data_IF_775771174628
#
_entry.id   IF_775771174628
#
_cell.length_a   1.000
_cell.length_b   1.000
_cell.length_c   1.000
_cell.angle_alpha   90.00
_cell.angle_beta   90.00
_cell.angle_gamma   90.00
#
_symmetry.space_group_name_H-M   'P 1'
#
loop_
_entity.id
_entity.type
_entity.pdbx_description
1 polymer ?
#
# COMPACT_ATOMS: atom_id res chain seq x y z
N UNK A 1 -31.12 24.45 -37.00
CA UNK A 1 -30.36 23.37 -36.20
C UNK A 1 -28.67 24.06 -36.64
N UNK A 2 -27.73 23.59 -36.09
CA UNK A 2 -26.53 23.32 -36.31
C UNK A 2 -26.03 22.65 -37.96
N UNK A 3 -25.44 22.92 -38.40
CA UNK A 3 -24.86 21.99 -39.63
C UNK A 3 -24.36 21.04 -38.75
N UNK A 4 -24.18 20.10 -39.29
CA UNK A 4 -23.70 18.95 -38.76
C UNK A 4 -22.89 18.33 -39.43
N UNK A 5 -21.48 17.91 -39.75
CA UNK A 5 -20.39 17.31 -40.47
C UNK A 5 -20.14 15.87 -39.97
N UNK A 6 -19.90 15.02 -40.28
CA UNK A 6 -19.42 13.42 -40.24
C UNK A 6 -18.22 13.69 -40.42
N UNK A 7 -17.72 13.78 -39.45
CA UNK A 7 -15.73 13.86 -39.26
C UNK A 7 -15.33 12.97 -38.49
N UNK A 8 -13.73 12.83 -38.50
CA UNK A 8 -12.89 12.58 -37.45
C UNK A 8 -12.86 13.48 -36.62
N UNK A 9 -12.24 12.83 -35.56
CA UNK A 9 -11.86 13.82 -33.88
C UNK A 9 -10.38 14.45 -34.32
N UNK A 10 -9.44 13.66 -34.90
CA UNK A 10 -8.51 14.69 -36.02
C UNK A 10 -8.85 16.08 -36.39
N UNK A 11 -9.93 16.07 -37.24
CA UNK A 11 -10.39 16.88 -38.24
C UNK A 11 -10.90 18.18 -37.70
N UNK A 12 -11.61 17.32 -36.14
CA UNK A 12 -11.95 18.60 -35.04
C UNK A 12 -11.05 19.40 -34.85
N UNK A 13 -9.95 18.83 -33.96
CA UNK A 13 -8.91 19.28 -33.66
C UNK A 13 -8.25 20.02 -34.90
N UNK A 14 -7.76 19.89 -35.89
CA UNK A 14 -7.40 20.78 -36.72
C UNK A 14 -8.20 22.22 -36.84
N UNK A 15 -9.29 21.50 -36.75
CA UNK A 15 -10.18 23.24 -37.40
C UNK A 15 -10.27 23.85 -35.43
N UNK A 16 -10.43 23.57 -34.32
CA UNK A 16 -10.13 24.05 -33.54
C UNK A 16 -8.76 24.52 -32.91
N UNK A 17 -7.93 24.44 -33.69
CA UNK A 17 -6.47 25.06 -33.13
C UNK A 17 -6.47 26.45 -33.70
N UNK A 18 -7.65 26.68 -34.98
CA UNK A 18 -7.61 28.32 -34.97
C UNK A 18 -8.18 29.35 -33.51
N UNK A 19 -8.25 28.72 -32.57
CA UNK A 19 -9.10 29.08 -31.52
C UNK A 19 -8.46 29.13 -30.32
N UNK A 20 -6.80 28.37 -30.56
CA UNK A 20 -6.61 28.08 -29.73
C UNK A 20 -5.68 29.19 -28.38
N UNK A 21 -5.67 30.01 -29.18
CA UNK A 21 -4.87 31.42 -28.55
C UNK A 21 -6.43 31.73 -27.43
N UNK A 22 -7.63 31.64 -27.13
CA UNK A 22 -8.85 32.09 -27.00
C UNK A 22 -9.10 31.26 -26.42
N UNK A 23 -8.68 30.35 -25.94
CA UNK A 23 -9.56 28.87 -25.22
C UNK A 23 -9.03 29.05 -23.83
N UNK A 24 -9.67 29.10 -22.69
CA UNK A 24 -9.16 28.88 -21.35
C UNK A 24 -8.30 28.02 -20.76
N UNK A 25 -7.45 28.74 -20.46
CA UNK A 25 -6.49 27.50 -19.61
C UNK A 25 -6.77 27.28 -18.11
N UNK A 26 -6.79 25.38 -18.21
CA UNK A 26 -6.82 24.83 -17.09
C UNK A 26 -5.52 24.51 -16.10
N UNK A 27 -5.00 24.50 -15.33
CA UNK A 27 -3.62 24.10 -14.95
C UNK A 27 -4.10 23.22 -13.48
N UNK A 28 -3.54 21.78 -13.65
CA UNK A 28 -2.87 21.04 -12.68
C UNK A 28 -3.59 19.72 -12.83
N UNK A 29 -4.43 19.03 -11.51
CA UNK A 29 -5.69 18.08 -11.90
C UNK A 29 -7.05 18.42 -12.06
N UNK A 30 -7.36 17.83 -13.26
CA UNK A 30 -8.81 18.17 -13.79
C UNK A 30 -9.79 16.98 -12.57
N UNK A 31 -10.09 17.55 -11.43
CA UNK A 31 -10.65 16.47 -10.08
C UNK A 31 -11.89 16.46 -10.98
N UNK A 32 -12.59 14.89 -10.60
CA UNK A 32 -14.09 14.74 -11.48
C UNK A 32 -14.97 14.84 -10.03
N UNK A 33 -15.17 15.65 -9.30
CA UNK A 33 -16.50 16.28 -8.46
C UNK A 33 -17.72 15.11 -8.50
N UNK A 34 -17.27 14.13 -8.52
CA UNK A 34 -18.34 12.68 -8.44
C UNK A 34 -17.10 11.37 -8.69
N UNK A 35 -18.35 9.96 -8.14
CA UNK A 35 -17.97 9.21 -8.00
C UNK A 35 -16.22 8.76 -7.41
N UNK A 36 -16.41 9.41 -5.82
CA UNK A 36 -15.93 9.29 -4.82
C UNK A 36 -15.45 8.41 -4.19
N UNK A 37 -16.82 7.03 -4.09
CA UNK A 37 -16.58 5.60 -4.08
C UNK A 37 -15.42 4.75 -3.97
N UNK A 38 -15.24 5.29 -5.78
CA UNK A 38 -14.47 4.38 -6.37
C UNK A 38 -13.05 4.28 -5.70
N UNK A 39 -12.50 5.13 -4.61
CA UNK A 39 -11.52 5.29 -4.16
C UNK A 39 -11.08 4.27 -3.01
N UNK A 40 -12.28 3.83 -2.67
CA UNK A 40 -12.61 2.63 -1.77
C UNK A 40 -13.27 1.09 -2.26
N UNK A 41 -14.04 1.61 -2.93
CA UNK A 41 -15.20 0.07 -3.12
C UNK A 41 -14.01 -1.17 -3.87
N UNK A 42 -14.31 -2.01 -3.85
CA UNK A 42 -13.31 -3.36 -4.09
C UNK A 42 -11.98 -3.07 -3.68
N UNK A 43 -11.46 -2.99 -2.45
CA UNK A 43 -10.14 -2.57 -1.95
C UNK A 43 -8.73 -3.66 -2.19
N UNK A 44 -9.95 -4.97 -2.09
CA UNK A 44 -8.69 -6.13 -2.59
C UNK A 44 -8.46 -5.93 -3.97
N UNK A 45 -8.91 -5.50 -4.68
CA UNK A 45 -8.64 -5.58 -6.67
C UNK A 45 -7.52 -4.38 -6.21
N UNK A 46 -7.77 -3.35 -5.63
CA UNK A 46 -7.21 -2.10 -5.45
C UNK A 46 -5.22 -2.44 -4.96
N UNK A 47 -5.58 -3.37 -4.20
CA UNK A 47 -4.18 -4.17 -3.21
C UNK A 47 -3.63 -4.86 -4.30
N UNK A 48 -4.54 -6.20 -4.62
CA UNK A 48 -3.73 -6.78 -6.09
C UNK A 48 -3.17 -5.70 -7.16
N UNK A 49 -3.78 -4.93 -7.33
CA UNK A 49 -3.16 -4.07 -8.82
C UNK A 49 -1.70 -3.17 -7.96
N UNK A 50 -1.76 -2.60 -6.88
CA UNK A 50 -0.52 -1.96 -6.67
C UNK A 50 0.54 -3.25 -6.06
N UNK A 51 0.11 -4.51 -5.97
CA UNK A 51 1.25 -5.94 -5.54
C UNK A 51 1.94 -6.29 -6.67
N UNK A 52 0.80 -6.40 -7.76
CA UNK A 52 1.23 -6.67 -9.44
C UNK A 52 2.18 -5.59 -9.92
N UNK A 53 1.97 -3.78 -10.01
CA UNK A 53 2.79 -3.08 -10.52
C UNK A 53 4.19 -3.05 -10.12
N UNK A 54 4.16 -3.37 -8.51
CA UNK A 54 5.52 -3.86 -7.71
C UNK A 54 6.62 -4.78 -8.37
N UNK A 55 5.35 -6.21 -8.19
CA UNK A 55 6.28 -7.11 -8.88
C UNK A 55 6.46 -6.75 -10.16
N UNK A 56 6.05 -6.42 -11.39
CA UNK A 56 6.16 -6.19 -12.80
C UNK A 56 7.82 -5.20 -12.65
N UNK A 57 7.45 -4.28 -12.02
CA UNK A 57 8.57 -3.54 -11.40
C UNK A 57 10.28 -4.08 -11.51
N UNK A 58 10.09 -5.71 -10.01
CA UNK A 58 11.26 -5.98 -9.81
C UNK A 58 11.17 -7.35 -10.48
N UNK A 59 10.75 -7.63 -11.43
CA UNK A 59 10.66 -8.76 -12.44
C UNK A 59 11.48 -8.08 -13.71
N UNK A 60 11.50 -6.70 -14.13
CA UNK A 60 12.21 -6.34 -15.17
C UNK A 60 13.71 -5.37 -14.64
N UNK A 61 13.60 -5.30 -13.34
CA UNK A 61 14.74 -4.92 -12.34
C UNK A 61 15.44 -6.04 -12.45
N UNK A 62 15.16 -6.85 -11.82
CA UNK A 62 15.87 -8.51 -11.97
C UNK A 62 16.00 -9.19 -13.78
N UNK A 63 15.57 -9.16 -14.44
CA UNK A 63 16.04 -9.33 -15.77
C UNK A 63 16.88 -8.59 -16.79
N UNK A 64 16.78 -7.06 -16.18
CA UNK A 64 17.92 -6.32 -17.04
C UNK A 64 19.34 -6.86 -16.31
N UNK A 65 19.15 -6.70 -14.88
CA UNK A 65 20.34 -7.11 -13.97
C UNK A 65 21.28 -8.37 -14.70
N UNK A 66 20.81 -9.45 -14.97
CA UNK A 66 20.42 -10.89 -15.09
C UNK A 66 21.30 -10.70 -16.87
N UNK A 67 20.66 -10.00 -17.40
CA UNK A 67 20.91 -10.03 -18.81
C UNK A 67 19.88 -11.27 -19.47
N UNK A 68 19.18 -11.71 -19.08
CA UNK A 68 18.23 -12.68 -19.72
C UNK A 68 17.26 -12.80 -20.23
N UNK A 69 16.75 -11.31 -20.63
CA UNK A 69 15.84 -10.93 -21.61
C UNK A 69 15.76 -12.39 -23.10
N UNK A 70 15.08 -13.32 -23.22
CA UNK A 70 14.83 -14.24 -24.28
C UNK A 70 13.45 -13.65 -25.18
N UNK A 71 13.58 -14.08 -26.57
CA UNK A 71 12.14 -13.66 -27.08
C UNK A 71 10.72 -14.28 -26.01
N UNK A 72 11.02 -15.69 -25.68
CA UNK A 72 10.15 -16.21 -24.86
C UNK A 72 9.61 -15.53 -24.07
N UNK A 73 10.59 -14.82 -22.87
CA UNK A 73 10.33 -14.09 -22.27
C UNK A 73 9.49 -13.01 -22.10
N UNK A 74 10.24 -11.84 -23.23
CA UNK A 74 9.69 -10.97 -23.72
C UNK A 74 7.91 -10.97 -23.88
N UNK A 75 7.76 -12.14 -24.80
CA UNK A 75 6.30 -12.64 -24.68
C UNK A 75 5.44 -12.49 -23.79
N UNK A 76 5.97 -13.12 -23.02
CA UNK A 76 5.91 -13.17 -21.28
C UNK A 76 5.17 -12.22 -20.74
N UNK A 77 6.30 -11.13 -20.64
CA UNK A 77 5.95 -9.85 -20.03
C UNK A 77 5.00 -9.31 -21.14
N UNK A 78 5.12 -9.04 -22.52
CA UNK A 78 3.79 -8.60 -22.95
C UNK A 78 2.27 -8.69 -22.55
N UNK A 79 2.15 -10.46 -22.39
CA UNK A 79 0.95 -11.03 -22.25
C UNK A 79 0.66 -10.87 -20.75
N UNK A 80 1.50 -10.64 -19.50
CA UNK A 80 1.38 -10.12 -18.43
C UNK A 80 0.81 -8.47 -18.50
N UNK A 81 1.85 -7.42 -19.27
CA UNK A 81 1.10 -6.27 -19.13
C UNK A 81 0.01 -5.99 -19.45
N UNK A 82 -0.23 -6.48 -20.81
CA UNK A 82 -1.78 -6.71 -21.28
C UNK A 82 -2.99 -7.00 -20.54
N UNK A 83 -2.52 -7.94 -19.95
CA UNK A 83 -3.66 -9.01 -18.51
C UNK A 83 -3.49 -7.57 -17.73
N UNK A 84 -2.12 -7.03 -17.31
CA UNK A 84 -2.64 -6.58 -15.65
C UNK A 84 -3.36 -5.24 -16.53
N UNK A 85 -2.88 -4.23 -17.59
CA UNK A 85 -3.41 -3.17 -18.10
C UNK A 85 -5.32 -3.12 -18.62
N UNK A 86 -5.65 -4.76 -19.00
CA UNK A 86 -7.27 -4.88 -19.13
C UNK A 86 -7.84 -4.76 -17.36
N UNK A 87 -7.43 -5.20 -16.74
CA UNK A 87 -7.17 -4.76 -15.32
C UNK A 87 -7.71 -3.79 -14.97
N UNK A 88 -6.70 -2.66 -15.43
CA UNK A 88 -6.32 -1.53 -15.08
C UNK A 88 -8.16 -0.65 -15.54
N UNK A 89 -9.04 -1.10 -16.47
CA UNK A 89 -10.23 -0.63 -17.02
C UNK A 89 -10.54 0.25 -15.80
N UNK A 90 -11.11 1.39 -16.34
CA UNK A 90 -11.86 2.12 -15.89
C UNK A 90 -13.32 1.69 -15.08
N UNK A 91 -13.51 0.28 -15.01
CA UNK A 91 -14.78 -0.19 -14.60
C UNK A 91 -14.24 -0.92 -13.08
N UNK A 92 -13.33 -1.90 -13.74
CA UNK A 92 -12.63 -2.71 -12.68
C UNK A 92 -12.38 -2.25 -11.94
N UNK A 93 -10.85 -1.50 -11.90
CA UNK A 93 -10.10 -1.29 -11.14
C UNK A 93 -10.54 -0.30 -9.94
N UNK A 94 -11.48 0.83 -10.65
CA UNK A 94 -12.48 1.68 -9.44
C UNK A 94 -13.33 0.76 -8.92
N UNK A 95 -13.78 -0.23 -9.00
CA UNK A 95 -15.18 -0.70 -8.48
C UNK A 95 -16.31 -0.99 -8.82
N UNK A 96 -16.69 -0.58 -9.92
CA UNK A 96 -18.17 0.18 -10.77
C UNK A 96 -18.61 -1.35 -11.51
N UNK A 97 -18.31 -2.23 -11.63
CA UNK A 97 -18.27 -3.92 -12.45
C UNK A 97 -19.54 -4.18 -11.41
N UNK A 98 -19.87 -5.46 -12.05
CA UNK A 98 -21.15 -6.51 -11.08
C UNK A 98 -19.75 -7.30 -10.50
N UNK A 99 -20.53 -7.99 -9.62
CA UNK A 99 -19.52 -9.10 -8.80
C UNK A 99 -19.01 -9.81 -9.56
N UNK A 100 -19.63 -10.73 -10.66
CA UNK A 100 -18.87 -11.90 -11.37
C UNK A 100 -17.38 -11.05 -11.77
N UNK A 101 -17.52 -9.91 -12.66
CA UNK A 101 -15.98 -9.41 -12.64
C UNK A 101 -14.88 -9.23 -11.50
N UNK A 102 -15.61 -9.26 -9.98
CA UNK A 102 -14.70 -9.32 -9.40
C UNK A 102 -14.15 -10.92 -8.77
N UNK A 103 -14.90 -11.53 -9.34
CA UNK A 103 -14.24 -13.08 -8.83
C UNK A 103 -13.33 -13.56 -10.15
N UNK A 104 -13.38 -12.79 -10.85
CA UNK A 104 -12.85 -13.29 -12.13
C UNK A 104 -11.36 -12.50 -12.46
N UNK A 105 -11.20 -11.05 -12.15
CA UNK A 105 -10.13 -10.11 -11.98
C UNK A 105 -9.14 -10.87 -10.57
N UNK A 106 -10.30 -11.23 -9.63
CA UNK A 106 -8.97 -11.77 -8.49
C UNK A 106 -8.20 -12.98 -8.94
N UNK A 107 -9.09 -13.81 -9.47
CA UNK A 107 -8.60 -15.03 -9.82
C UNK A 107 -7.19 -14.96 -10.98
N UNK A 108 -7.45 -13.97 -12.19
CA UNK A 108 -6.71 -13.73 -12.90
C UNK A 108 -5.21 -12.66 -12.19
N UNK A 109 -5.43 -11.52 -11.30
CA UNK A 109 -4.49 -11.73 -10.75
C UNK A 109 -3.73 -12.36 -9.79
N UNK A 110 -4.05 -13.42 -9.27
CA UNK A 110 -3.12 -14.48 -8.51
C UNK A 110 -2.46 -15.31 -9.35
N UNK A 111 -3.12 -15.81 -10.78
CA UNK A 111 -2.65 -15.71 -11.64
C UNK A 111 -1.15 -15.56 -12.28
N UNK A 112 -1.34 -13.95 -12.16
CA UNK A 112 -0.51 -13.29 -12.94
C UNK A 112 0.78 -12.44 -11.64
N UNK A 113 0.13 -12.61 -10.64
CA UNK A 113 1.25 -12.83 -9.54
C UNK A 113 2.01 -13.69 -9.21
N UNK A 114 1.42 -15.23 -9.62
CA UNK A 114 2.34 -16.03 -9.38
C UNK A 114 3.10 -16.63 -10.66
N UNK A 115 2.72 -16.02 -11.47
CA UNK A 115 3.72 -15.92 -12.69
C UNK A 115 4.61 -14.77 -13.05
N UNK A 116 4.73 -13.64 -12.16
CA UNK A 116 5.42 -12.39 -12.01
C UNK A 116 6.60 -13.25 -11.10
N UNK A 117 6.08 -14.06 -10.13
CA UNK A 117 6.70 -14.48 -9.25
C UNK A 117 7.77 -15.19 -9.51
N UNK A 118 7.54 -16.10 -10.37
CA UNK A 118 8.15 -17.27 -11.00
C UNK A 118 9.68 -16.97 -12.02
N UNK A 119 9.01 -15.85 -12.80
CA UNK A 119 10.10 -14.43 -13.00
C UNK A 119 11.00 -14.19 -12.41
N UNK A 120 10.36 -13.88 -11.22
CA UNK A 120 11.57 -12.68 -10.44
C UNK A 120 12.51 -14.19 -9.26
N UNK A 121 12.06 -15.44 -9.03
CA UNK A 121 12.50 -16.14 -8.42
C UNK A 121 13.60 -16.94 -9.68
N UNK A 122 13.31 -17.03 -10.83
CA UNK A 122 14.21 -17.62 -11.41
C UNK A 122 15.68 -16.51 -12.03
N UNK A 123 15.33 -15.49 -12.43
CA UNK A 123 16.11 -14.27 -12.02
C UNK A 123 16.54 -14.35 -11.03
N UNK A 124 16.76 -14.08 -9.90
CA UNK A 124 16.90 -14.43 -8.49
C UNK A 124 18.15 -15.64 -8.22
N UNK A 125 17.67 -16.55 -8.54
CA UNK A 125 18.41 -17.65 -8.60
C UNK A 125 19.84 -17.56 -9.77
N UNK A 126 19.32 -17.06 -10.90
CA UNK A 126 20.64 -16.82 -11.66
C UNK A 126 21.85 -15.79 -10.96
N UNK A 127 21.32 -14.65 -10.32
CA UNK A 127 22.29 -13.65 -9.98
C UNK A 127 23.07 -14.34 -8.80
N UNK A 128 22.00 -15.51 -8.03
CA UNK A 128 22.54 -15.73 -6.63
C UNK A 128 23.74 -16.49 -6.61
N UNK A 129 23.61 -17.32 -8.03
CA UNK A 129 24.79 -18.38 -8.77
C UNK A 129 26.09 -17.52 -9.09
N UNK A 130 26.28 -16.23 -9.02
CA UNK A 130 26.97 -15.37 -9.40
C UNK A 130 27.68 -14.47 -8.55
N UNK A 131 26.89 -14.63 -7.61
CA UNK A 131 27.42 -14.01 -5.79
C UNK A 131 28.66 -14.89 -5.38
N UNK A 132 29.83 -14.08 -5.16
CA UNK A 132 30.87 -15.22 -4.23
C UNK A 132 30.73 -14.84 -2.93
N UNK A 133 30.01 -15.90 -2.22
CA UNK A 133 29.56 -15.92 -0.31
C UNK A 133 30.78 -16.77 0.13
N UNK A 134 31.82 -16.86 -0.30
CA UNK A 134 32.83 -18.33 0.30
C UNK A 134 33.75 -17.51 1.50
N UNK A 135 33.47 -15.89 1.87
CA UNK A 135 34.08 -15.18 2.72
C UNK A 135 32.86 -15.12 4.06
N UNK A 136 32.01 -15.59 3.61
CA UNK A 136 30.47 -15.77 4.92
C UNK A 136 30.75 -17.37 5.26
N UNK A 137 29.89 -17.20 6.36
CA UNK A 137 29.76 -18.45 7.20
C UNK A 137 27.93 -19.17 7.18
N UNK A 138 27.53 -18.28 7.25
CA UNK A 138 25.85 -18.42 6.79
C UNK A 138 24.96 -17.26 5.96
N UNK A 139 25.65 -17.40 4.63
CA UNK A 139 25.20 -16.03 3.61
C UNK A 139 24.16 -15.89 3.37
N UNK A 140 23.69 -14.66 3.83
CA UNK A 140 22.27 -14.60 3.50
C UNK A 140 22.48 -13.29 2.28
N UNK A 141 21.40 -13.26 0.98
CA UNK A 141 21.60 -12.14 0.19
C UNK A 141 20.66 -11.15 0.40
N UNK A 142 20.54 -10.09 0.38
CA UNK A 142 19.79 -9.10 0.55
C UNK A 142 19.68 -8.14 -0.71
N UNK A 143 18.36 -8.02 -1.41
CA UNK A 143 18.71 -7.23 -2.66
C UNK A 143 17.48 -6.28 -2.72
N UNK A 144 17.81 -5.00 -3.04
CA UNK A 144 17.13 -3.50 -2.94
C UNK A 144 16.89 -3.39 -4.25
N UNK A 145 15.63 -3.27 -4.58
CA UNK A 145 14.84 -3.10 -6.24
C UNK A 145 14.31 -1.61 -6.29
N UNK A 146 14.92 -0.71 -4.88
CA UNK A 146 14.32 0.74 -5.14
C UNK A 146 15.29 1.59 -5.48
N UNK A 147 15.36 3.08 -6.12
CA UNK A 147 16.15 4.03 -6.01
C UNK A 147 16.44 4.92 -5.26
N UNK A 148 16.91 4.00 -3.78
CA UNK A 148 17.05 5.04 -2.82
C UNK A 148 17.87 3.80 -2.09
N UNK A 149 18.88 4.29 -1.41
CA UNK A 149 19.45 3.41 -0.19
C UNK A 149 18.19 3.07 1.28
N UNK A 150 18.69 1.32 1.29
CA UNK A 150 17.49 1.20 2.13
C UNK A 150 18.34 1.18 3.71
N UNK A 151 18.24 0.97 4.80
CA UNK A 151 18.76 0.79 5.84
C UNK A 151 17.91 0.28 7.09
N UNK A 152 17.05 -1.47 6.84
CA UNK A 152 16.56 -1.24 8.22
C UNK A 152 16.96 -2.44 8.79
N UNK A 153 16.07 -2.78 9.05
CA UNK A 153 15.97 -3.99 10.47
C UNK A 153 15.26 -5.42 9.78
N UNK A 154 16.45 -6.47 9.73
CA UNK A 154 15.42 -7.55 9.27
C UNK A 154 15.76 -8.32 10.23
N UNK A 155 14.63 -9.19 10.16
CA UNK A 155 14.50 -10.46 11.44
C UNK A 155 15.00 -12.24 10.03
N UNK A 156 16.27 -12.32 10.15
CA UNK A 156 16.61 -14.21 9.97
C UNK A 156 16.80 -15.08 10.68
N UNK A 157 15.70 -15.79 10.49
CA UNK A 157 15.84 -16.73 11.72
C UNK A 157 15.94 -16.61 12.98
N UNK A 158 14.91 -15.51 13.60
CA UNK A 158 14.69 -14.69 14.89
C UNK A 158 16.28 -14.14 15.61
N UNK A 159 17.06 -13.63 14.19
CA UNK A 159 18.41 -12.76 14.76
C UNK A 159 17.75 -11.44 13.85
N UNK A 160 17.70 -10.76 14.79
CA UNK A 160 17.47 -8.92 14.48
C UNK A 160 18.96 -9.00 14.04
N UNK A 161 18.93 -7.87 12.86
CA UNK A 161 20.40 -7.24 12.56
C UNK A 161 19.76 -6.24 11.56
N UNK A 162 20.57 -5.32 11.46
CA UNK A 162 20.28 -3.58 10.82
C UNK A 162 21.38 -3.77 9.79
N UNK A 163 20.63 -3.68 8.28
CA UNK A 163 21.46 -4.46 6.90
C UNK A 163 21.27 -3.08 6.05
N UNK A 164 22.09 -2.37 5.43
CA UNK A 164 22.31 -1.73 4.49
C UNK A 164 22.17 -1.70 3.21
N UNK A 165 21.08 -1.43 2.42
CA UNK A 165 21.71 -2.01 1.12
C UNK A 165 21.69 -0.82 0.02
N UNK A 166 22.53 -0.74 -0.95
CA UNK A 166 22.31 0.18 -1.74
C UNK A 166 21.43 0.42 -2.86
N UNK A 167 20.76 1.67 -3.01
CA UNK A 167 19.48 1.99 -4.23
C UNK A 167 20.32 0.60 -5.54
N UNK A 168 19.42 0.34 -6.03
CA UNK A 168 19.51 -0.95 -7.00
C UNK A 168 20.78 -1.96 -6.62
N UNK A 169 20.34 -2.09 -5.92
CA UNK A 169 22.04 -3.17 -5.34
C UNK A 169 21.66 -4.51 -4.23
N UNK A 170 22.33 -5.21 -4.18
CA UNK A 170 22.83 -6.29 -3.10
C UNK A 170 24.16 -5.82 -1.95
N UNK A 171 23.51 -6.62 -1.19
CA UNK A 171 24.20 -7.13 0.35
C UNK A 171 24.27 -8.33 0.74
N UNK A 172 25.42 -9.06 1.07
CA UNK A 172 25.73 -10.15 1.48
C UNK A 172 26.11 -10.24 2.75
N UNK A 173 25.34 -10.83 3.81
CA UNK A 173 25.46 -10.51 5.66
C UNK A 173 25.52 -12.60 6.03
N UNK A 174 26.30 -12.22 7.12
CA UNK A 174 25.89 -13.49 7.68
C UNK A 174 25.28 -12.73 9.36
N UNK A 175 24.19 -13.43 9.62
CA UNK A 175 23.12 -13.12 10.89
C UNK A 175 24.26 -13.33 11.83
N UNK A 176 24.24 -11.86 12.43
CA UNK A 176 24.41 -11.47 13.68
C UNK A 176 23.31 -10.99 14.69
N UNK A 177 22.62 -11.29 15.59
CA UNK A 177 21.64 -10.75 16.36
C UNK A 177 22.60 -9.45 17.33
N UNK A 178 22.05 -7.86 16.77
CA UNK A 178 22.21 -6.68 17.46
C UNK A 178 21.48 -6.45 18.36
N UNK A 179 21.92 -6.18 19.47
CA UNK A 179 21.65 -5.64 21.08
C UNK A 179 20.57 -4.26 20.31
N UNK A 180 19.13 -4.52 20.79
CA UNK A 180 18.14 -3.64 20.90
C UNK A 180 18.24 -2.99 22.49
N UNK A 181 18.06 -1.72 22.01
CA UNK A 181 17.86 -0.61 23.13
C UNK A 181 16.64 0.19 22.95
N UNK A 182 16.42 1.00 23.58
CA UNK A 182 15.65 2.11 23.86
C UNK A 182 14.08 2.16 23.23
N UNK A 183 13.59 0.98 23.31
CA UNK A 183 11.94 0.67 23.37
C UNK A 183 11.28 0.43 24.72
N UNK A 184 9.97 1.42 24.61
CA UNK A 184 9.06 0.77 25.81
C UNK A 184 7.90 0.73 25.45
N UNK A 185 7.41 -0.58 26.39
CA UNK A 185 5.89 -0.46 26.17
C UNK A 185 5.31 -0.57 27.56
N UNK A 186 4.44 0.18 27.60
CA UNK A 186 3.41 0.05 28.61
C UNK A 186 1.79 0.25 28.38
N UNK A 187 0.86 -0.28 29.26
CA UNK A 187 -0.11 -1.00 28.86
C UNK A 187 -1.15 -0.35 27.36
N UNK A 188 -0.87 0.99 28.00
CA UNK A 188 -1.32 2.43 26.43
C UNK A 188 -0.34 2.54 26.00
N UNK A 189 1.15 2.91 25.97
CA UNK A 189 1.97 3.55 25.07
C UNK A 189 2.73 2.84 25.02
N UNK A 190 3.39 3.38 23.97
CA UNK A 190 5.14 2.97 22.71
C UNK A 190 5.91 3.94 23.00
N UNK A 191 7.13 3.57 22.87
CA UNK A 191 8.26 4.49 22.80
C UNK A 191 9.17 3.74 22.13
N UNK A 192 10.04 4.59 21.19
CA UNK A 192 11.65 4.65 20.85
C UNK A 192 11.90 5.66 20.61
N UNK A 193 13.17 5.42 20.66
CA UNK A 193 14.23 7.06 20.85
C UNK A 193 13.67 7.76 19.98
N UNK A 194 12.62 7.88 19.25
CA UNK A 194 12.48 9.42 18.46
C UNK A 194 10.77 9.77 19.20
N UNK A 195 9.64 8.80 19.11
CA UNK A 195 8.68 9.27 19.05
C UNK A 195 8.07 8.28 20.18
N UNK A 196 7.29 8.71 20.89
CA UNK A 196 6.54 8.02 22.02
C UNK A 196 4.70 8.29 21.68
N UNK A 197 4.12 7.63 22.01
CA UNK A 197 2.60 6.84 21.05
C UNK A 197 1.51 6.53 22.65
N UNK A 198 0.96 7.56 22.78
CA UNK A 198 -0.12 7.55 23.75
C UNK A 198 -1.53 6.99 23.64
N UNK A 199 -1.90 5.98 23.97
CA UNK A 199 -3.74 5.60 23.63
C UNK A 199 -4.51 6.09 24.74
N UNK A 200 -5.99 6.03 24.40
CA UNK A 200 -6.82 6.68 25.44
C UNK A 200 -7.12 5.19 26.17
N UNK A 201 -8.01 5.11 26.89
CA UNK A 201 -8.85 3.62 27.23
C UNK A 201 -9.59 3.64 26.21
N UNK A 202 -10.46 4.40 25.37
CA UNK A 202 -11.29 3.35 24.78
C UNK A 202 -10.30 3.47 23.06
N UNK A 203 -8.93 3.19 23.08
CA UNK A 203 -7.96 3.20 21.86
C UNK A 203 -7.68 4.26 21.01
N UNK A 204 -8.74 5.45 21.18
CA UNK A 204 -7.49 6.52 20.33
C UNK A 204 -6.37 6.72 20.13
N UNK A 205 -5.60 7.19 19.74
CA UNK A 205 -4.46 7.71 19.92
C UNK A 205 -4.52 9.17 19.92
N UNK A 206 -4.15 9.47 21.57
CA UNK A 206 -4.04 11.01 22.10
C UNK A 206 -3.16 12.06 22.02
N UNK A 207 -1.73 11.50 21.83
CA UNK A 207 -0.48 12.15 21.88
C UNK A 207 0.35 11.07 20.73
N UNK A 208 1.13 12.17 20.33
CA UNK A 208 2.05 11.62 18.79
C UNK A 208 3.09 12.68 19.28
N UNK A 209 3.77 12.56 20.49
CA UNK A 209 5.27 13.28 20.99
C UNK A 209 6.42 12.87 20.19
N UNK A 210 7.07 13.56 19.20
CA UNK A 210 8.09 13.57 18.50
C UNK A 210 9.38 14.34 19.97
N UNK A 211 9.95 13.48 19.76
CA UNK A 211 11.30 13.83 21.12
C UNK A 211 12.40 14.22 20.68
N UNK A 212 12.30 14.33 19.03
CA UNK A 212 13.73 15.47 18.23
C UNK A 212 13.33 17.00 18.40
N UNK A 213 12.44 17.18 18.43
CA UNK A 213 11.30 18.65 18.21
C UNK A 213 11.18 18.86 19.44
N UNK A 214 10.63 18.26 20.13
CA UNK A 214 10.36 18.10 21.64
C UNK A 214 8.15 18.84 21.28
N UNK A 215 7.96 18.15 20.50
CA UNK A 215 6.73 18.79 19.92
C UNK A 215 5.76 17.66 20.17
N UNK A 216 4.19 18.03 20.09
CA UNK A 216 2.90 17.23 20.21
C UNK A 216 2.65 18.02 19.21
N UNK A 217 2.22 16.39 18.25
CA UNK A 217 1.53 16.34 17.00
C UNK A 217 -0.44 16.28 17.12
N UNK A 218 -0.71 15.58 18.26
CA UNK A 218 -2.11 15.06 18.37
C UNK A 218 -2.21 16.34 19.38
N UNK A 219 -2.53 17.41 18.85
CA UNK A 219 -3.58 18.00 19.72
C UNK A 219 -5.02 17.79 20.14
N UNK A 220 -5.52 19.01 21.06
CA UNK A 220 -7.25 18.45 21.87
C UNK A 220 -8.06 18.05 20.80
N UNK A 221 -8.04 18.30 19.68
CA UNK A 221 -9.48 18.13 18.65
C UNK A 221 -8.49 17.25 17.63
N UNK A 222 -7.62 16.72 17.86
CA UNK A 222 -7.08 15.78 17.06
C UNK A 222 -7.57 14.29 17.64
N UNK A 223 -7.92 13.08 17.13
CA UNK A 223 -8.60 11.78 17.76
C UNK A 223 -8.08 10.74 16.09
N UNK A 224 -7.87 9.99 16.99
CA UNK A 224 -7.70 8.41 15.57
C UNK A 224 -8.65 7.60 15.51
N UNK A 225 -9.77 8.61 15.85
CA UNK A 225 -11.35 7.42 16.31
C UNK A 225 -11.18 6.76 14.98
N UNK A 226 -11.67 5.71 14.79
CA UNK A 226 -12.09 4.70 14.38
C UNK A 226 -14.08 4.94 14.38
N UNK A 227 -14.58 5.36 13.22
CA UNK A 227 -15.73 5.53 12.97
C UNK A 227 -16.54 4.35 11.73
N UNK A 228 -18.04 4.04 11.96
CA UNK A 228 -18.41 3.03 10.90
C UNK A 228 -19.76 4.52 10.69
N UNK A 229 -19.83 4.98 9.39
CA UNK A 229 -21.07 5.80 8.74
C UNK A 229 -21.48 4.85 8.41
N UNK A 230 -23.30 5.17 8.05
CA UNK A 230 -24.22 4.53 7.40
C UNK A 230 -23.64 5.27 6.00
N UNK A 231 -24.06 3.86 5.03
CA UNK A 231 -23.93 4.25 3.92
C UNK A 231 -25.02 4.21 2.66
N UNK A 232 -25.45 5.26 2.40
CA UNK A 232 -27.02 5.04 1.43
C UNK A 232 -26.42 6.38 0.08
N UNK A 233 -25.49 5.55 -0.66
CA UNK A 233 -25.15 6.74 -1.73
C UNK A 233 -26.47 6.04 -3.64
N UNK A 234 -27.44 5.26 -2.66
CA UNK A 234 -28.52 4.90 -3.97
C UNK A 234 -27.96 4.31 -4.94
N UNK A 235 -28.36 4.63 -6.27
CA UNK A 235 -28.37 4.15 -7.19
C UNK A 235 -26.83 3.80 -7.75
N UNK A 236 -25.81 4.98 -7.39
CA UNK A 236 -24.55 4.83 -7.45
C UNK A 236 -23.65 4.26 -5.94
N UNK A 237 -24.27 3.32 -5.19
CA UNK A 237 -23.73 2.86 -3.90
C UNK A 237 -22.03 2.44 -4.42
N UNK A 238 -21.53 1.72 -5.52
CA UNK A 238 -20.29 1.67 -5.52
C UNK A 238 -19.57 2.50 -6.01
N UNK A 239 -19.87 3.70 -6.69
CA UNK A 239 -19.19 4.72 -7.11
C UNK A 239 -19.49 5.89 -6.39
N UNK A 240 -20.49 6.57 -5.52
CA UNK A 240 -20.18 7.29 -4.50
C UNK A 240 -20.74 6.95 -3.14
N UNK A 241 -20.54 7.86 -2.64
CA UNK A 241 -21.28 8.16 -0.93
C UNK A 241 -22.10 8.68 -0.68
N UNK A 242 -23.44 8.88 0.11
CA UNK A 242 -24.28 9.69 0.58
C UNK A 242 -23.74 11.40 0.53
N UNK A 243 -24.13 12.29 -0.14
CA UNK A 243 -23.19 13.86 0.45
C UNK A 243 -23.31 14.37 1.53
N UNK A 244 -24.40 13.62 2.50
CA UNK A 244 -24.49 14.00 3.47
C UNK A 244 -24.10 12.79 4.90
N UNK A 245 -23.68 11.76 4.15
CA UNK A 245 -23.01 10.58 5.38
C UNK A 245 -22.35 11.17 6.13
N UNK A 246 -21.74 12.40 6.73
CA UNK A 246 -21.09 12.65 7.53
C UNK A 246 -21.84 12.99 8.79
N UNK A 247 -22.74 13.55 8.36
CA UNK A 247 -24.08 14.03 9.03
C UNK A 247 -25.22 13.21 9.45
N UNK A 248 -24.74 12.15 9.12
CA UNK A 248 -25.77 10.49 8.82
C UNK A 248 -25.99 10.12 10.21
N UNK A 249 -25.88 9.00 10.43
CA UNK A 249 -25.70 8.06 11.27
C UNK A 249 -24.47 7.56 11.10
N UNK A 250 -24.11 7.47 12.44
CA UNK A 250 -22.51 6.56 12.68
C UNK A 250 -22.01 6.62 13.74
N UNK A 251 -21.37 5.50 13.82
CA UNK A 251 -20.80 4.63 15.34
C UNK A 251 -19.49 5.05 15.45
N UNK A 252 -19.15 5.42 16.79
CA UNK A 252 -17.56 4.93 17.00
C UNK A 252 -17.58 3.91 17.60
N UNK A 253 -16.50 3.40 16.97
CA UNK A 253 -15.73 2.11 17.72
C UNK A 253 -14.46 2.41 18.86
N UNK A 254 -14.74 1.76 19.86
CA UNK A 254 -14.53 1.39 21.29
C UNK A 254 -13.20 0.31 20.83
N UNK A 255 -11.68 0.24 21.21
CA UNK A 255 -10.87 -0.56 21.60
C UNK A 255 -11.60 -1.45 22.79
N UNK A 256 -11.82 -2.84 22.10
CA UNK A 256 -12.28 -3.99 23.24
C UNK A 256 -10.76 -4.34 24.27
N UNK A 257 -9.91 -4.74 23.69
CA UNK A 257 -8.76 -4.77 23.96
C UNK A 257 -7.40 -4.14 23.27
N UNK A 258 -6.65 -3.42 24.04
CA UNK A 258 -5.02 -3.32 23.73
C UNK A 258 -4.11 -4.26 24.27
N UNK A 259 -3.10 -4.17 23.44
CA UNK A 259 -1.82 -5.41 23.46
C UNK A 259 -0.60 -4.56 23.03
N UNK A 260 -0.01 -4.47 24.06
CA UNK A 260 1.61 -4.05 23.67
C UNK A 260 2.56 -5.01 23.66
N UNK A 261 3.37 -5.33 22.51
CA UNK A 261 4.56 -6.32 22.67
C UNK A 261 6.00 -5.62 21.88
N UNK A 262 7.21 -6.06 22.67
CA UNK A 262 8.46 -5.98 22.05
C UNK A 262 9.12 -7.20 21.83
N UNK A 263 9.07 -6.88 20.31
CA UNK A 263 9.93 -8.07 19.16
C UNK A 263 10.99 -7.54 18.69
N UNK A 264 11.96 -7.49 19.09
CA UNK A 264 13.43 -7.38 18.62
C UNK A 264 13.24 -5.56 18.38
N UNK A 265 14.03 -5.11 17.35
CA UNK A 265 13.59 -3.86 17.35
C UNK A 265 12.69 -3.43 16.81
N UNK A 266 11.39 -3.63 17.30
CA UNK A 266 9.91 -3.09 17.47
C UNK A 266 9.15 -3.39 18.28
N UNK A 267 8.26 -2.31 18.72
CA UNK A 267 7.27 -2.22 19.88
C UNK A 267 6.21 -2.04 19.27
N UNK A 268 4.98 -2.33 19.21
CA UNK A 268 3.74 -2.58 18.80
C UNK A 268 2.61 -2.81 20.15
N UNK A 269 2.21 -1.43 19.47
CA UNK A 269 0.33 -1.68 19.90
C UNK A 269 -0.80 -2.08 19.06
N UNK A 270 -1.28 -3.01 19.69
CA UNK A 270 -2.42 -3.75 18.88
C UNK A 270 -3.53 -3.59 19.62
N UNK A 271 -4.43 -2.69 18.71
CA UNK A 271 -6.01 -2.36 19.11
C UNK A 271 -7.21 -3.50 18.84
N UNK A 272 -7.81 -3.90 19.38
CA UNK A 272 -8.82 -4.74 19.01
C UNK A 272 -10.40 -4.09 18.92
N UNK A 273 -11.26 -4.26 17.80
CA UNK A 273 -12.70 -3.78 17.66
C UNK A 273 -13.13 -4.56 17.32
N UNK A 274 -14.79 -4.40 17.84
CA UNK A 274 -15.74 -5.29 16.83
C UNK A 274 -16.81 -4.48 16.18
N UNK A 275 -17.50 -4.75 15.34
CA UNK A 275 -18.94 -3.83 15.01
C UNK A 275 -19.50 -4.62 14.43
N UNK A 276 -20.78 -4.80 15.25
CA UNK A 276 -21.89 -6.03 14.86
C UNK A 276 -21.09 -7.51 14.48
N UNK A 277 -21.22 -7.77 13.67
CA UNK A 277 -20.25 -9.50 12.99
C UNK A 277 -19.27 -8.86 12.57
N UNK A 278 -18.21 -8.20 12.64
CA UNK A 278 -16.87 -7.62 11.80
C UNK A 278 -16.04 -7.46 12.83
N UNK A 279 -14.90 -7.87 12.47
CA UNK A 279 -13.52 -7.90 13.56
C UNK A 279 -12.67 -6.32 12.81
N UNK A 280 -11.82 -5.85 13.77
CA UNK A 280 -11.30 -5.05 13.37
C UNK A 280 -9.80 -5.06 14.61
N UNK A 281 -8.49 -5.14 13.68
CA UNK A 281 -7.19 -5.18 14.34
C UNK A 281 -6.19 -4.16 13.77
N UNK A 282 -6.34 -3.02 14.43
CA UNK A 282 -5.15 -2.03 14.39
C UNK A 282 -3.80 -2.34 14.89
N UNK A 283 -2.21 -2.26 14.34
CA UNK A 283 -0.87 -2.29 14.61
C UNK A 283 -0.33 -1.51 14.59
N UNK A 284 -0.22 -0.28 15.61
CA UNK A 284 0.48 0.64 15.35
C UNK A 284 1.88 0.21 15.93
N UNK A 285 3.23 0.25 14.77
CA UNK A 285 4.24 0.00 15.87
C UNK A 285 5.37 0.60 15.21
N UNK A 286 6.03 1.13 16.10
CA UNK A 286 7.43 2.05 15.97
C UNK A 286 8.63 0.86 16.02
N UNK A 287 9.73 1.44 15.02
CA UNK A 287 10.74 0.87 14.68
C UNK A 287 12.00 1.58 15.98
N UNK A 288 12.98 0.93 15.78
CA UNK A 288 13.92 1.32 17.05
C UNK A 288 14.80 3.28 16.66
N UNK A 289 14.94 2.71 15.48
CA UNK A 289 15.85 3.95 14.96
C UNK A 289 14.88 4.41 13.21
N UNK A 290 13.45 4.45 14.14
CA UNK A 290 12.71 5.51 12.65
C UNK A 290 11.53 6.49 13.85
N UNK A 291 11.19 7.49 12.72
CA UNK A 291 11.22 8.28 13.08
C UNK A 291 8.84 8.30 12.64
N UNK A 292 9.06 6.88 11.88
CA UNK A 292 8.00 6.53 11.07
C UNK A 292 6.98 5.69 12.12
N UNK A 293 5.79 6.02 12.15
CA UNK A 293 4.45 4.89 12.65
C UNK A 293 3.95 4.13 11.71
N UNK A 294 4.20 3.14 11.75
CA UNK A 294 3.79 1.48 10.66
C UNK A 294 2.35 1.28 11.60
N UNK A 295 1.57 1.68 10.56
CA UNK A 295 -0.07 0.87 11.13
C UNK A 295 -0.30 -0.11 9.82
N UNK A 296 -0.74 -1.19 10.73
CA UNK A 296 -0.94 -2.50 9.60
C UNK A 296 -2.65 -2.42 9.95
N UNK A 297 -3.38 -2.88 9.09
CA UNK A 297 -4.80 -2.78 9.77
C UNK A 297 -5.14 -4.34 8.92
N UNK A 298 -6.23 -5.15 10.06
CA UNK A 298 -6.60 -6.31 9.42
C UNK A 298 -8.02 -5.97 9.89
N UNK A 299 -8.93 -6.16 8.45
CA UNK A 299 -10.45 -5.88 8.71
C UNK A 299 -11.02 -7.20 7.89
N UNK A 300 -11.98 -7.75 9.06
CA UNK A 300 -12.72 -9.26 8.20
C UNK A 300 -14.11 -8.49 8.98
N UNK A 301 -14.90 -7.86 7.56
CA UNK A 301 -16.02 -6.95 7.33
C UNK A 301 -16.94 -7.78 6.68
N UNK A 302 -18.69 -7.63 7.64
CA UNK A 302 -19.12 -8.45 7.31
C UNK A 302 -20.63 -7.52 7.18
N UNK A 303 -20.81 -6.54 7.14
CA UNK A 303 -21.84 -5.45 7.46
C UNK A 303 -22.20 -4.88 6.01
N UNK A 304 -23.15 -5.00 5.65
CA UNK A 304 -23.76 -4.34 4.31
C UNK A 304 -23.75 -2.75 4.68
N UNK A 305 -23.98 -1.88 3.42
CA UNK A 305 -24.03 -0.44 3.56
C UNK A 305 -23.27 0.34 4.95
N UNK A 306 -21.92 -0.18 5.25
CA UNK A 306 -21.18 1.14 6.20
C UNK A 306 -19.92 1.04 5.81
#
# INVERSE_FOLDING_TARGET
>A
LPHVDFSRVDKFFTHADAFRESLPIISGELYFEAHQGCFTSESATKAHNRIMENKLHDAEFFITITNNMTSILRSEFDEIWKAMLTLQFHDILPGSCISRVYHETEKEYLKLEAKTEKIISDAQSTLLSKIDTSSYKDPHILFNTTCFARNEWININNNWLKARVNSYGYAVIDPKNKIVNGLKAESRSIENNYIKLLFSENGDLISLYDKRYGKEYITENMHSEIRAYHEDAGFFAAWDFASNYRDGESYVLLAEKMTTVISGPKTTMTLIYHYNSSYLRFAFTLTQDSPRVDVQTFIDWHEPNV
#
